data_IF_346679647479
#
_entry.id   IF_346679647479
#
_cell.length_a   1.000
_cell.length_b   1.000
_cell.length_c   1.000
_cell.angle_alpha   90.00
_cell.angle_beta   90.00
_cell.angle_gamma   90.00
#
_symmetry.space_group_name_H-M   'P 1'
#
loop_
_entity.id
_entity.type
_entity.pdbx_description
1 polymer ?
#
# COMPACT_ATOMS: atom_id res chain seq x y z
N UNK A 1 -9.23 7.61 9.83
CA UNK A 1 -8.18 7.76 10.29
C UNK A 1 -7.98 9.18 10.70
N UNK A 2 -7.60 9.77 12.21
CA UNK A 2 -7.70 10.65 12.97
C UNK A 2 -6.27 11.55 12.94
N UNK A 3 -5.03 10.72 12.69
CA UNK A 3 -3.83 11.75 12.87
C UNK A 3 -3.32 11.71 14.26
N UNK A 4 -3.55 10.93 15.24
CA UNK A 4 -3.44 11.61 16.42
C UNK A 4 -3.63 13.05 17.00
N UNK A 5 -4.87 12.96 16.66
CA UNK A 5 -6.12 14.09 16.94
C UNK A 5 -6.26 13.86 18.60
N UNK A 6 -5.94 15.02 19.47
CA UNK A 6 -6.05 15.16 21.09
C UNK A 6 -7.58 15.00 21.13
N UNK A 7 -7.99 14.71 22.32
CA UNK A 7 -9.53 14.82 22.61
C UNK A 7 -10.32 16.15 23.02
N UNK A 8 -9.26 17.37 22.78
CA UNK A 8 -9.79 18.60 22.55
C UNK A 8 -9.84 19.60 21.18
N UNK A 9 -9.13 18.68 20.26
CA UNK A 9 -9.57 19.15 18.74
C UNK A 9 -10.83 18.12 18.40
N UNK A 10 -11.16 17.13 19.03
CA UNK A 10 -12.48 16.58 18.98
C UNK A 10 -13.70 16.93 19.60
N UNK A 11 -13.49 17.17 20.74
CA UNK A 11 -14.72 18.71 20.95
C UNK A 11 -14.84 19.89 19.95
N UNK A 12 -13.68 20.54 19.41
CA UNK A 12 -14.12 21.45 18.78
C UNK A 12 -14.66 21.23 17.34
N UNK A 13 -13.92 19.99 16.61
CA UNK A 13 -14.76 19.45 15.68
C UNK A 13 -16.47 19.02 15.90
N UNK A 14 -16.66 18.92 16.60
CA UNK A 14 -17.79 18.59 17.55
C UNK A 14 -18.66 19.70 17.26
N UNK A 15 -18.04 20.99 18.39
CA UNK A 15 -18.75 22.69 17.95
C UNK A 15 -19.11 22.84 16.99
N UNK A 16 -17.71 22.53 15.72
CA UNK A 16 -17.68 23.26 14.43
C UNK A 16 -18.98 22.55 13.28
N UNK A 17 -19.30 21.30 13.86
CA UNK A 17 -20.69 20.50 13.04
C UNK A 17 -21.69 21.48 13.52
N UNK A 18 -21.56 22.06 14.96
CA UNK A 18 -23.26 22.57 14.67
C UNK A 18 -22.65 24.15 14.43
N UNK A 19 -21.68 24.47 13.87
CA UNK A 19 -21.81 25.96 13.54
C UNK A 19 -21.50 26.33 12.14
N UNK A 20 -21.95 25.37 11.07
CA UNK A 20 -21.78 25.20 9.92
C UNK A 20 -21.98 26.40 8.46
N UNK A 21 -21.23 27.23 8.01
CA UNK A 21 -21.29 28.06 7.28
C UNK A 21 -22.28 27.94 6.20
N UNK A 22 -22.45 28.99 5.52
CA UNK A 22 -23.27 28.81 4.43
C UNK A 22 -22.91 28.19 3.08
N UNK A 23 -21.41 28.15 3.14
CA UNK A 23 -20.60 27.81 2.08
C UNK A 23 -20.26 26.54 2.12
N UNK A 24 -20.39 26.20 3.24
CA UNK A 24 -20.21 24.60 4.35
C UNK A 24 -20.90 23.34 3.59
N UNK A 25 -22.31 24.02 3.93
CA UNK A 25 -23.70 23.64 3.73
C UNK A 25 -23.80 23.91 2.28
N UNK A 26 -23.59 24.44 1.59
CA UNK A 26 -23.61 24.32 0.08
C UNK A 26 -23.25 23.67 -0.49
N UNK A 27 -21.57 23.47 -0.43
CA UNK A 27 -21.24 22.18 -0.61
C UNK A 27 -20.94 20.91 0.01
N UNK A 28 -21.52 20.77 1.21
CA UNK A 28 -21.65 19.48 1.99
C UNK A 28 -23.24 19.29 0.76
N UNK A 29 -24.14 19.48 0.60
CA UNK A 29 -25.32 19.21 -0.09
C UNK A 29 -24.84 18.37 -1.64
N UNK A 30 -23.40 18.66 -2.16
CA UNK A 30 -23.40 18.34 -3.77
C UNK A 30 -22.35 16.97 -3.01
N UNK A 31 -21.34 17.14 -2.30
CA UNK A 31 -20.51 16.18 -2.09
C UNK A 31 -20.68 14.76 -0.96
N UNK A 32 -21.77 15.18 -0.20
CA UNK A 32 -22.21 14.20 0.46
C UNK A 32 -23.12 12.77 0.48
N UNK A 33 -23.23 12.03 0.75
CA UNK A 33 -23.63 10.57 0.30
C UNK A 33 -23.17 9.91 -1.01
N UNK A 34 -21.50 9.99 -1.07
CA UNK A 34 -20.97 9.71 -2.14
C UNK A 34 -21.41 9.81 -3.33
N UNK A 35 -21.73 11.48 -3.49
CA UNK A 35 -22.64 12.21 -5.03
C UNK A 35 -21.42 11.46 -5.59
N UNK A 36 -20.15 12.07 -5.17
CA UNK A 36 -18.63 12.40 -6.14
C UNK A 36 -18.13 10.78 -6.22
N UNK A 37 -18.69 9.83 -5.67
CA UNK A 37 -18.03 7.96 -5.91
C UNK A 37 -17.23 7.81 -4.61
N UNK A 38 -16.83 9.26 -3.83
CA UNK A 38 -16.34 8.66 -2.60
C UNK A 38 -16.69 9.37 -0.94
N UNK A 39 -16.58 8.86 -0.18
CA UNK A 39 -17.25 9.24 1.04
C UNK A 39 -16.60 10.64 1.64
N UNK A 40 -17.13 11.56 1.80
CA UNK A 40 -16.52 12.93 3.00
C UNK A 40 -17.01 12.64 4.01
N UNK A 41 -16.47 13.09 4.56
CA UNK A 41 -16.98 13.69 6.30
C UNK A 41 -16.65 15.28 6.59
N UNK A 42 -17.23 15.86 7.27
CA UNK A 42 -17.36 17.07 7.86
C UNK A 42 -16.12 17.18 8.93
N UNK A 43 -15.58 18.46 9.13
CA UNK A 43 -15.04 18.97 10.16
C UNK A 43 -14.43 17.95 10.73
N UNK A 44 -13.61 17.48 10.18
CA UNK A 44 -12.42 16.21 10.50
C UNK A 44 -11.48 16.28 11.12
N UNK A 45 -11.35 16.15 12.15
CA UNK A 45 -10.10 15.98 12.99
C UNK A 45 -8.91 15.55 12.39
N UNK A 46 -7.80 16.20 12.11
CA UNK A 46 -6.71 15.51 11.64
C UNK A 46 -5.19 16.31 12.76
N UNK A 47 -4.71 15.58 13.13
CA UNK A 47 -3.41 15.53 14.15
C UNK A 47 -3.88 16.91 14.84
N UNK A 48 -3.41 18.10 14.74
CA UNK A 48 -3.88 19.43 15.34
C UNK A 48 -4.65 19.87 14.78
N UNK A 49 -5.39 19.73 13.84
CA UNK A 49 -6.17 20.70 13.25
C UNK A 49 -7.32 19.98 12.59
N UNK A 50 -8.78 20.55 11.94
CA UNK A 50 -9.71 19.98 12.06
C UNK A 50 -9.83 20.74 10.52
N UNK A 51 -9.88 19.85 9.27
CA UNK A 51 -10.48 19.86 7.57
C UNK A 51 -12.00 20.08 7.63
N UNK A 52 -12.23 20.68 7.13
CA UNK A 52 -13.87 21.63 6.67
C UNK A 52 -14.49 20.43 6.45
N UNK A 53 -13.85 19.79 5.13
CA UNK A 53 -14.34 18.03 4.34
C UNK A 53 -13.29 17.63 4.64
N UNK A 54 -12.78 15.78 4.91
CA UNK A 54 -12.23 14.87 4.92
C UNK A 54 -12.71 13.95 3.72
N UNK A 55 -11.93 13.50 2.66
CA UNK A 55 -11.85 12.39 2.20
C UNK A 55 -10.78 11.26 2.48
N UNK A 56 -11.15 10.24 2.81
CA UNK A 56 -10.34 9.22 3.08
C UNK A 56 -9.74 8.33 2.04
N UNK A 57 -11.02 8.02 1.50
CA UNK A 57 -10.55 7.13 -0.08
C UNK A 57 -9.24 7.81 -0.60
N UNK A 58 -9.76 9.20 -1.07
CA UNK A 58 -8.66 10.16 -2.18
C UNK A 58 -7.80 10.86 -1.25
N UNK A 59 -7.53 10.45 0.17
CA UNK A 59 -6.74 11.36 0.78
C UNK A 59 -6.67 12.95 0.83
N UNK A 60 -7.63 13.25 0.57
CA UNK A 60 -7.81 14.58 0.37
C UNK A 60 -8.53 15.41 1.00
N UNK A 61 -8.24 16.71 1.44
CA UNK A 61 -9.05 17.84 2.38
C UNK A 61 -9.26 18.65 1.80
N UNK A 62 -10.44 18.98 1.61
CA UNK A 62 -10.89 20.69 1.35
C UNK A 62 -11.10 21.31 2.40
N UNK A 63 -10.75 22.51 2.31
CA UNK A 63 -10.76 23.81 2.86
C UNK A 63 -11.51 24.97 2.71
N UNK A 64 -12.67 25.39 3.34
CA UNK A 64 -13.32 26.70 2.71
C UNK A 64 -12.51 27.65 3.47
N UNK A 65 -12.46 28.88 2.58
CA UNK A 65 -11.91 30.53 3.43
C UNK A 65 -12.75 30.93 4.58
N UNK A 66 -13.04 30.30 5.37
CA UNK A 66 -13.77 31.71 6.40
C UNK A 66 -12.97 32.61 6.83
N UNK A 67 -13.40 33.97 6.58
CA UNK A 67 -12.53 34.89 6.59
C UNK A 67 -11.86 35.43 8.18
N UNK A 68 -10.50 34.92 7.95
CA UNK A 68 -9.67 35.04 9.32
C UNK A 68 -8.36 34.88 8.83
N UNK A 69 -7.89 36.20 8.51
CA UNK A 69 -7.05 36.84 8.87
C UNK A 69 -5.50 36.88 7.98
N UNK A 70 -5.18 37.79 7.20
CA UNK A 70 -3.76 38.16 6.95
C UNK A 70 -3.23 38.87 8.31
N UNK A 71 -2.07 37.51 8.85
CA UNK A 71 -1.64 38.24 10.00
C UNK A 71 -0.42 37.32 10.27
N UNK A 72 0.89 37.89 10.04
CA UNK A 72 2.78 37.44 9.88
C UNK A 72 2.65 36.06 10.52
N UNK A 73 1.82 36.26 11.89
CA UNK A 73 2.82 35.10 12.89
C UNK A 73 1.83 33.92 12.18
N UNK A 74 0.74 33.47 11.42
CA UNK A 74 -0.10 32.55 11.15
C UNK A 74 0.63 32.07 9.79
N UNK A 75 1.52 32.85 8.70
CA UNK A 75 2.60 32.15 7.62
C UNK A 75 3.66 31.08 8.17
N UNK A 76 4.14 30.99 9.55
CA UNK A 76 5.13 30.34 9.38
C UNK A 76 4.44 28.98 10.22
N UNK A 77 3.52 29.32 10.86
CA UNK A 77 2.48 27.78 10.82
C UNK A 77 2.25 26.89 9.87
N UNK A 78 1.66 28.06 8.56
CA UNK A 78 0.91 26.95 7.86
C UNK A 78 1.76 26.52 6.98
N UNK A 79 3.31 26.59 6.34
CA UNK A 79 4.27 26.16 6.25
C UNK A 79 4.62 24.55 6.78
N UNK A 80 4.84 24.38 8.04
CA UNK A 80 4.71 23.45 8.81
C UNK A 80 3.50 22.72 8.85
N UNK A 81 2.50 23.54 8.50
CA UNK A 81 1.36 22.62 8.56
C UNK A 81 0.91 21.70 7.16
N UNK A 82 1.40 22.51 6.27
CA UNK A 82 1.65 21.96 4.56
C UNK A 82 2.24 21.21 4.73
N UNK A 83 3.30 20.92 4.52
CA UNK A 83 4.59 19.90 5.45
C UNK A 83 3.90 19.32 5.89
N UNK A 84 3.65 18.81 7.18
CA UNK A 84 3.21 18.04 8.17
C UNK A 84 2.09 16.86 7.32
N UNK A 85 1.12 17.95 6.54
CA UNK A 85 -0.10 16.98 5.71
C UNK A 85 0.44 16.44 4.48
N UNK A 86 1.13 16.89 4.04
CA UNK A 86 2.06 16.50 3.03
C UNK A 86 3.08 14.94 2.89
N UNK A 87 3.67 15.08 4.60
CA UNK A 87 4.28 14.02 5.24
C UNK A 87 3.13 12.32 5.46
N UNK A 88 1.73 12.78 5.71
CA UNK A 88 0.01 11.91 5.74
C UNK A 88 0.38 11.81 4.64
N UNK A 89 0.69 12.15 3.44
CA UNK A 89 0.33 11.85 1.95
C UNK A 89 -1.14 12.32 1.73
N UNK A 90 -1.88 13.51 2.28
CA UNK A 90 -3.30 14.02 2.21
C UNK A 90 -2.52 15.33 1.33
N UNK A 91 -3.28 15.25 0.54
CA UNK A 91 -3.43 16.86 -0.71
C UNK A 91 -4.52 17.44 0.02
N UNK A 92 -4.54 18.93 0.55
CA UNK A 92 -5.12 19.81 0.50
C UNK A 92 -5.72 20.93 -0.83
N UNK A 93 -6.49 20.65 -0.80
CA UNK A 93 -7.31 21.92 -1.68
C UNK A 93 -8.09 22.72 -1.30
N UNK A 94 -7.90 24.06 -1.49
CA UNK A 94 -8.71 25.16 -0.78
C UNK A 94 -9.80 26.23 -2.06
N UNK A 95 -10.65 26.42 -1.43
CA UNK A 95 -11.75 27.15 -2.51
C UNK A 95 -12.13 28.52 -1.24
N UNK A 96 -11.97 29.78 -1.94
CA UNK A 96 -12.80 30.91 -1.38
C UNK A 96 -13.71 30.39 -1.31
N UNK A 97 -14.92 30.85 -0.43
CA UNK A 97 -16.65 31.11 -0.49
C UNK A 97 -17.14 32.18 -1.61
N UNK A 98 -16.23 33.12 -2.05
CA UNK A 98 -16.52 33.81 -3.53
C UNK A 98 -16.73 32.51 -4.81
N UNK A 99 -15.93 31.59 -4.43
CA UNK A 99 -15.96 30.49 -5.96
C UNK A 99 -17.03 29.55 -6.03
N UNK A 100 -17.99 29.34 -4.90
CA UNK A 100 -18.51 28.46 -4.29
C UNK A 100 -20.04 29.16 -4.66
N UNK A 101 -20.10 30.13 -4.36
CA UNK A 101 -21.27 31.13 -4.43
C UNK A 101 -21.15 31.38 -6.01
N UNK A 102 -20.22 31.73 -7.06
CA UNK A 102 -20.39 32.27 -8.31
C UNK A 102 -20.19 30.62 -9.32
N UNK A 103 -19.59 30.05 -8.56
CA UNK A 103 -18.80 29.43 -9.80
C UNK A 103 -18.85 27.49 -8.83
N UNK A 104 -19.63 26.85 -8.63
CA UNK A 104 -19.89 25.89 -7.84
C UNK A 104 -19.55 24.46 -8.74
N UNK A 105 -19.96 24.85 -9.72
CA UNK A 105 -19.17 23.48 -11.09
C UNK A 105 -18.14 23.60 -11.41
N UNK A 106 -17.42 24.43 -11.56
CA UNK A 106 -15.51 24.46 -11.56
C UNK A 106 -15.20 24.20 -10.22
N UNK A 107 -16.30 24.35 -9.09
CA UNK A 107 -15.02 24.19 -7.85
C UNK A 107 -15.46 22.33 -7.61
N UNK A 108 -16.68 21.40 -8.07
CA UNK A 108 -16.61 20.64 -8.18
C UNK A 108 -16.11 20.24 -9.38
N UNK A 109 -15.69 20.07 -10.29
CA UNK A 109 -14.73 19.68 -11.38
C UNK A 109 -13.32 19.64 -10.87
N UNK A 110 -13.00 20.72 -10.22
CA UNK A 110 -11.69 20.67 -9.36
C UNK A 110 -11.24 19.66 -8.49
N UNK A 111 -12.31 19.19 -7.65
CA UNK A 111 -12.79 18.37 -6.42
C UNK A 111 -12.36 16.99 -7.43
N UNK A 112 -13.19 16.79 -8.19
CA UNK A 112 -13.41 15.58 -9.74
C UNK A 112 -12.16 15.01 -9.82
N UNK A 113 -11.03 15.55 -10.24
CA UNK A 113 -10.01 15.88 -10.63
C UNK A 113 -8.89 15.85 -9.52
N UNK A 114 -9.00 16.30 -8.51
CA UNK A 114 -8.12 15.93 -7.27
C UNK A 114 -8.49 14.48 -7.03
N UNK A 115 -9.86 13.98 -6.30
CA UNK A 115 -9.83 12.45 -6.14
C UNK A 115 -9.23 11.54 -7.23
N UNK A 116 -9.56 12.11 -8.56
CA UNK A 116 -9.39 11.31 -9.82
C UNK A 116 -7.77 11.05 -9.79
N UNK A 117 -7.13 11.92 -9.41
CA UNK A 117 -4.97 11.90 -9.72
C UNK A 117 -5.38 10.65 -8.62
N UNK A 118 -5.44 10.34 -7.52
CA UNK A 118 -5.39 9.33 -6.87
C UNK A 118 -6.30 8.20 -6.85
N UNK A 119 -6.73 8.38 -7.61
CA UNK A 119 -7.80 6.57 -8.30
C UNK A 119 -6.78 6.08 -9.15
N UNK A 120 -5.79 6.65 -9.95
CA UNK A 120 -5.03 6.31 -10.62
C UNK A 120 -3.48 5.20 -9.65
N UNK A 121 -3.90 5.51 -8.25
CA UNK A 121 -2.85 5.80 -7.48
C UNK A 121 -3.18 4.13 -6.15
N UNK A 122 -4.40 3.19 -6.50
CA UNK A 122 -5.00 2.63 -5.58
C UNK A 122 -5.07 1.26 -6.77
N UNK A 123 -4.78 0.34 -6.50
CA UNK A 123 -4.73 -0.59 -7.41
C UNK A 123 -6.60 -1.46 -7.29
N UNK A 124 -7.12 -0.90 -8.39
CA UNK A 124 -9.03 -1.55 -8.59
C UNK A 124 -8.65 -2.60 -8.62
N UNK A 125 -9.42 -3.28 -7.63
CA UNK A 125 -9.92 -4.93 -7.77
C UNK A 125 -9.82 -5.47 -8.82
N UNK A 126 -9.87 -6.77 -8.77
CA UNK A 126 -9.70 -7.74 -9.96
C UNK A 126 -10.90 -7.83 -10.82
N UNK A 127 -10.08 -7.71 -12.28
CA UNK A 127 -11.55 -8.24 -13.17
C UNK A 127 -11.69 -6.78 -14.22
N UNK A 128 -10.21 -7.60 -14.92
CA UNK A 128 -10.57 -7.78 -16.39
C UNK A 128 -9.93 -6.33 -16.75
N UNK A 129 -8.30 -6.23 -17.77
CA UNK A 129 -7.94 -4.93 -17.90
C UNK A 129 -6.67 -3.73 -17.83
N UNK A 130 -6.71 -4.26 -16.79
CA UNK A 130 -5.03 -3.88 -15.67
C UNK A 130 -3.87 -3.60 -16.23
N UNK A 131 -2.93 -3.29 -16.21
CA UNK A 131 -1.62 -3.28 -16.29
C UNK A 131 -1.12 -4.30 -15.40
N UNK A 132 -0.25 -5.21 -15.47
CA UNK A 132 0.80 -6.11 -14.69
C UNK A 132 1.70 -5.20 -13.93
N UNK A 133 2.01 -5.30 -12.80
CA UNK A 133 2.58 -4.66 -11.91
C UNK A 133 4.26 -5.51 -11.66
N UNK A 134 5.30 -4.40 -11.65
CA UNK A 134 6.39 -4.98 -11.56
C UNK A 134 6.95 -4.21 -10.16
N UNK A 135 7.18 -5.04 -9.03
CA UNK A 135 7.21 -4.91 -7.80
C UNK A 135 8.66 -4.82 -6.96
N UNK A 136 9.57 -4.32 -6.95
CA UNK A 136 10.79 -4.48 -6.32
C UNK A 136 10.73 -4.52 -4.90
N UNK A 137 11.13 -5.71 -4.05
CA UNK A 137 10.70 -6.20 -2.87
C UNK A 137 12.41 -5.83 -1.73
N UNK A 138 12.17 -5.45 -0.77
CA UNK A 138 13.41 -4.92 -0.16
C UNK A 138 13.25 -6.08 1.48
N UNK A 139 14.10 -6.53 1.77
CA UNK A 139 14.15 -7.34 3.26
C UNK A 139 14.64 -6.35 3.80
N UNK A 140 14.89 -6.31 4.88
CA UNK A 140 15.09 -5.17 5.68
C UNK A 140 15.34 -5.63 6.83
N UNK A 141 16.93 -5.44 7.54
CA UNK A 141 17.04 -5.84 8.67
C UNK A 141 18.47 -4.67 9.23
N UNK A 142 17.35 -4.53 10.75
CA UNK A 142 18.23 -3.53 11.73
C UNK A 142 18.15 -2.00 10.82
N UNK A 143 17.03 -1.77 10.10
CA UNK A 143 17.44 -0.66 9.29
C UNK A 143 17.96 -0.76 7.73
N UNK A 144 18.31 -1.34 7.54
CA UNK A 144 19.25 -1.46 6.45
C UNK A 144 18.87 -2.75 5.16
N UNK A 145 19.02 -2.55 4.02
CA UNK A 145 18.32 -3.51 3.16
C UNK A 145 19.45 -4.59 3.20
N UNK A 146 18.14 -5.55 3.03
CA UNK A 146 19.71 -7.08 3.24
C UNK A 146 19.17 -8.09 2.08
N UNK A 147 20.26 -8.62 1.94
CA UNK A 147 19.79 -9.73 0.39
C UNK A 147 20.71 -10.88 1.08
N UNK A 148 20.17 -12.06 0.85
CA UNK A 148 20.16 -13.01 0.64
C UNK A 148 19.66 -15.05 0.02
N UNK A 149 19.92 -15.40 -0.05
CA UNK A 149 19.10 -16.85 -0.57
C UNK A 149 18.59 -17.54 0.94
N UNK A 150 17.08 -17.62 0.49
CA UNK A 150 16.16 -18.46 1.41
C UNK A 150 16.19 -17.61 3.20
N UNK A 151 16.80 -16.23 3.18
CA UNK A 151 17.02 -15.61 4.29
C UNK A 151 18.30 -16.49 5.03
N UNK A 152 19.66 -17.12 4.14
CA UNK A 152 20.76 -17.18 4.60
C UNK A 152 21.83 -16.43 4.15
N UNK A 153 22.70 -16.10 4.78
CA UNK A 153 24.09 -15.23 4.22
C UNK A 153 23.73 -13.41 3.62
N UNK A 154 22.90 -13.02 4.50
CA UNK A 154 22.14 -11.48 4.35
C UNK A 154 23.69 -11.16 4.13
N UNK A 155 23.54 -10.03 2.52
CA UNK A 155 24.24 -8.77 2.57
C UNK A 155 23.95 -7.79 2.78
N UNK A 156 24.25 -6.62 3.08
CA UNK A 156 23.85 -5.32 2.87
C UNK A 156 23.68 -4.78 1.62
N UNK A 157 23.06 -4.33 1.24
CA UNK A 157 22.45 -3.76 -0.11
C UNK A 157 22.22 -2.18 -0.50
N UNK A 158 22.45 -1.57 0.90
CA UNK A 158 21.89 -0.02 0.97
C UNK A 158 20.42 -0.25 1.87
N UNK A 159 20.38 1.54 1.85
CA UNK A 159 19.34 2.50 2.78
C UNK A 159 17.96 1.64 1.87
N UNK A 160 17.04 1.59 2.66
CA UNK A 160 15.88 1.31 2.31
C UNK A 160 15.09 2.45 1.50
N UNK A 161 15.25 3.83 2.06
CA UNK A 161 14.48 4.84 1.81
C UNK A 161 15.58 5.19 -0.11
N UNK A 162 16.39 5.32 -0.07
CA UNK A 162 17.42 5.68 -1.18
C UNK A 162 16.87 4.90 -2.18
N UNK A 163 17.12 3.25 -2.07
CA UNK A 163 16.80 2.32 -3.15
C UNK A 163 14.89 2.03 -3.24
N UNK A 164 14.42 2.43 -2.05
CA UNK A 164 13.11 2.61 -2.64
C UNK A 164 12.53 4.10 -3.47
N UNK A 165 13.35 5.12 -3.20
CA UNK A 165 13.29 6.34 -4.40
C UNK A 165 13.90 5.87 -5.53
N UNK A 166 15.04 5.52 -5.19
CA UNK A 166 15.51 4.99 -6.78
C UNK A 166 14.63 4.08 -7.51
N UNK A 167 13.96 3.52 -6.66
CA UNK A 167 13.07 2.00 -7.87
C UNK A 167 11.91 2.73 -8.26
N UNK A 168 11.08 3.67 -7.38
CA UNK A 168 9.99 4.62 -7.81
C UNK A 168 10.64 5.67 -9.07
N UNK A 169 11.19 6.15 -9.28
CA UNK A 169 12.21 7.28 -10.54
C UNK A 169 12.07 5.81 -11.80
N UNK A 170 12.55 4.52 -11.80
CA UNK A 170 12.90 3.76 -12.03
C UNK A 170 11.43 3.39 -13.01
N UNK A 171 10.40 3.90 -12.70
CA UNK A 171 8.91 3.21 -12.94
C UNK A 171 8.66 1.93 -12.11
N UNK A 172 9.12 1.36 -10.75
CA UNK A 172 8.28 0.56 -10.38
C UNK A 172 6.43 0.98 -10.17
N UNK A 173 5.98 -0.36 -10.09
CA UNK A 173 4.60 -0.14 -9.96
C UNK A 173 4.34 0.18 -8.38
N UNK A 174 5.20 -0.91 -7.25
CA UNK A 174 4.54 -0.88 -5.99
C UNK A 174 5.72 -1.11 -5.60
N UNK A 175 6.07 -1.36 -3.88
CA UNK A 175 7.14 -1.81 -3.26
C UNK A 175 6.79 -2.24 -2.24
N UNK A 176 7.60 -3.59 -1.79
CA UNK A 176 6.88 -4.44 -0.29
C UNK A 176 8.66 -4.05 -0.04
N UNK A 177 8.12 -4.04 1.70
CA UNK A 177 9.39 -3.76 2.50
C UNK A 177 9.14 -5.24 3.70
N UNK A 178 10.12 -6.23 3.18
CA UNK A 178 9.92 -7.08 4.20
C UNK A 178 11.26 -7.21 5.66
N UNK A 179 9.92 -6.74 7.09
CA UNK A 179 11.33 -6.59 8.12
C UNK A 179 11.46 -8.01 8.44
N UNK A 180 12.82 -8.49 8.55
CA UNK A 180 13.21 -9.64 9.02
C UNK A 180 13.98 -9.62 10.54
N UNK A 181 13.87 -8.34 11.23
CA UNK A 181 14.55 -7.78 12.35
C UNK A 181 13.60 -8.60 13.40
N UNK A 182 14.43 -9.17 14.42
CA UNK A 182 14.39 -10.11 15.46
C UNK A 182 14.03 -9.35 16.83
N UNK A 183 14.52 -7.95 17.15
CA UNK A 183 14.33 -8.14 18.43
C UNK A 183 13.20 -6.98 19.17
N UNK A 184 12.91 -7.01 20.53
CA UNK A 184 12.25 -5.95 21.04
C UNK A 184 11.98 -4.57 20.24
N UNK A 185 13.46 -4.08 19.90
CA UNK A 185 13.17 -2.53 19.33
C UNK A 185 12.01 -2.40 17.80
N UNK A 186 11.97 -3.37 17.07
CA UNK A 186 11.33 -3.67 15.64
C UNK A 186 10.91 -2.58 15.71
N UNK A 187 9.50 -2.30 16.19
CA UNK A 187 8.38 -1.56 16.32
C UNK A 187 8.43 -0.61 16.02
N UNK A 188 9.29 0.05 16.65
CA UNK A 188 9.94 1.62 16.70
C UNK A 188 10.62 1.78 15.05
N UNK A 189 11.19 1.15 15.04
CA UNK A 189 12.22 1.30 14.11
C UNK A 189 11.67 1.13 12.13
N UNK A 190 10.72 0.49 12.75
CA UNK A 190 9.68 0.06 11.28
C UNK A 190 9.04 1.03 11.45
N UNK A 191 8.45 1.98 12.06
CA UNK A 191 7.71 3.18 12.05
C UNK A 191 8.04 3.92 11.96
N UNK A 192 9.04 4.43 11.84
CA UNK A 192 10.33 5.82 11.36
C UNK A 192 10.84 5.20 10.23
N UNK A 193 11.29 4.22 9.53
CA UNK A 193 11.04 3.69 8.27
C UNK A 193 10.08 4.08 6.90
N UNK A 194 8.68 3.60 7.69
CA UNK A 194 7.84 3.56 6.88
C UNK A 194 7.43 5.24 6.64
N UNK A 195 7.92 6.23 7.49
CA UNK A 195 7.37 7.28 7.80
C UNK A 195 8.42 8.28 6.36
N UNK A 196 9.62 7.89 6.91
CA UNK A 196 10.58 7.92 5.81
C UNK A 196 10.65 7.58 4.46
N UNK A 197 9.80 6.92 3.97
CA UNK A 197 9.51 6.11 2.69
C UNK A 197 8.55 6.93 2.11
N UNK A 198 7.39 7.13 2.89
CA UNK A 198 6.56 8.06 2.77
C UNK A 198 6.23 9.12 2.41
N UNK A 199 7.50 9.89 2.50
CA UNK A 199 7.84 11.31 2.24
C UNK A 199 8.07 11.16 0.96
N UNK A 200 8.82 10.23 0.84
CA UNK A 200 9.57 10.39 -0.45
C UNK A 200 8.98 9.69 -1.84
N UNK A 201 7.76 9.01 -1.46
CA UNK A 201 7.87 7.78 -2.40
C UNK A 201 5.81 8.58 -3.04
N UNK A 202 5.79 8.27 -4.06
CA UNK A 202 4.51 8.49 -5.06
C UNK A 202 3.79 7.37 -5.42
N UNK A 203 4.51 6.35 -5.27
CA UNK A 203 3.69 4.67 -5.90
C UNK A 203 3.40 4.33 -4.31
N UNK A 204 2.32 3.12 -4.47
CA UNK A 204 2.07 2.49 -3.40
C UNK A 204 3.03 1.44 -2.29
N UNK A 205 2.92 1.07 -1.24
CA UNK A 205 3.83 0.09 -0.82
C UNK A 205 3.20 -0.79 0.43
N UNK A 206 3.48 -1.79 0.46
CA UNK A 206 3.22 -2.64 1.66
C UNK A 206 4.64 -2.91 2.45
N UNK A 207 4.05 -2.95 3.61
CA UNK A 207 4.94 -3.35 5.40
C UNK A 207 4.86 -4.74 5.12
N UNK A 208 5.51 -5.46 5.23
CA UNK A 208 5.46 -7.10 5.96
C UNK A 208 6.69 -7.27 7.25
N UNK A 209 6.17 -8.15 8.09
CA UNK A 209 6.89 -8.58 8.63
C UNK A 209 6.72 -7.91 10.67
N UNK A 210 6.16 -9.07 11.67
CA UNK A 210 5.73 -8.95 12.78
C UNK A 210 4.49 -8.35 12.78
N UNK A 211 3.52 -8.26 12.04
CA UNK A 211 2.54 -7.66 12.50
C UNK A 211 1.09 -9.13 12.85
N UNK A 212 1.32 -8.50 14.01
CA UNK A 212 0.47 -9.48 14.98
C UNK A 212 -1.00 -9.43 15.82
N UNK A 213 -1.50 -8.68 15.65
CA UNK A 213 -2.68 -7.65 16.51
C UNK A 213 -2.91 -5.99 15.11
N UNK A 214 -4.01 -5.98 15.56
CA UNK A 214 -5.23 -4.91 14.79
C UNK A 214 -4.06 -3.41 14.69
N UNK A 215 -3.39 -3.03 16.02
CA UNK A 215 -3.31 -2.57 16.69
C UNK A 215 -1.32 -2.02 15.90
N UNK A 216 -0.36 -3.10 15.53
CA UNK A 216 0.71 -2.82 14.79
C UNK A 216 -0.18 -2.56 13.46
N UNK A 217 -0.69 -3.13 12.69
CA UNK A 217 -1.70 -2.59 11.40
C UNK A 217 -1.70 -1.41 11.32
N UNK A 218 -2.72 -0.75 12.26
CA UNK A 218 -3.32 0.41 12.00
C UNK A 218 -1.92 1.56 12.55
N UNK A 219 -0.87 1.35 13.36
CA UNK A 219 0.35 2.06 13.36
C UNK A 219 1.43 2.44 11.94
N UNK A 220 0.98 1.27 11.19
CA UNK A 220 2.08 1.12 9.79
C UNK A 220 0.98 1.32 8.75
N UNK A 221 -0.44 1.84 8.93
CA UNK A 221 -1.08 2.45 8.04
C UNK A 221 -0.92 3.88 8.39
N UNK A 222 -1.25 4.16 9.82
CA UNK A 222 -0.95 5.59 9.97
C UNK A 222 0.28 6.47 9.70
N UNK A 223 1.19 5.54 9.73
CA UNK A 223 2.56 5.95 9.36
C UNK A 223 3.00 6.08 8.01
N UNK A 224 2.02 5.99 7.14
CA UNK A 224 1.84 5.93 6.02
C UNK A 224 2.01 4.66 4.70
N UNK A 225 1.86 3.87 5.33
CA UNK A 225 2.03 2.18 4.75
C UNK A 225 0.48 1.97 3.39
N UNK A 226 0.79 1.95 2.45
CA UNK A 226 -0.47 1.58 1.48
C UNK A 226 -1.54 0.22 1.77
N UNK A 227 -0.74 -0.77 2.24
CA UNK A 227 -1.13 -2.25 2.43
C UNK A 227 0.03 -2.88 3.68
N UNK A 228 -0.60 -3.76 4.17
CA UNK A 228 -0.23 -4.64 5.29
C UNK A 228 -0.05 -6.05 4.64
N UNK A 229 1.08 -6.94 5.10
CA UNK A 229 1.46 -8.13 4.78
C UNK A 229 1.79 -8.82 5.90
N UNK A 230 0.91 -10.06 6.18
CA UNK A 230 1.02 -11.03 7.18
C UNK A 230 1.25 -12.45 6.67
N UNK A 231 2.00 -13.17 7.35
CA UNK A 231 2.60 -14.49 7.29
C UNK A 231 1.66 -15.63 8.47
N UNK A 232 3.11 -15.33 9.06
CA UNK A 232 3.05 -16.31 10.40
C UNK A 232 1.59 -15.59 11.13
N UNK A 233 1.68 -14.90 11.72
CA UNK A 233 0.62 -14.38 12.68
C UNK A 233 -0.93 -14.55 11.92
N UNK A 234 -1.10 -15.07 11.24
CA UNK A 234 -1.99 -15.18 10.13
C UNK A 234 -2.13 -16.86 9.93
N UNK A 235 -1.26 -17.61 9.78
CA UNK A 235 -1.13 -18.98 9.52
C UNK A 235 -2.06 -19.44 11.23
N UNK A 236 -1.07 -18.88 12.50
CA UNK A 236 -1.52 -19.09 13.69
C UNK A 236 -2.96 -18.73 14.22
N UNK A 237 -3.26 -17.53 13.90
CA UNK A 237 -4.69 -17.11 14.10
C UNK A 237 -5.51 -16.93 12.84
N UNK A 238 -6.10 -17.60 12.14
CA UNK A 238 -6.54 -16.87 10.81
C UNK A 238 -7.60 -15.71 11.10
N UNK A 239 -8.41 -15.95 12.29
CA UNK A 239 -9.34 -14.44 12.64
C UNK A 239 -8.50 -13.24 12.01
N UNK A 240 -6.91 -13.28 12.29
CA UNK A 240 -6.49 -11.71 11.97
C UNK A 240 -6.95 -11.18 10.46
N UNK A 241 -6.66 -12.35 9.58
CA UNK A 241 -7.58 -11.81 8.29
C UNK A 241 -8.85 -11.07 8.12
N UNK A 242 -9.44 -11.68 8.90
CA UNK A 242 -10.46 -10.82 9.00
C UNK A 242 -10.83 -10.00 9.75
N UNK A 243 -10.41 -9.97 10.73
CA UNK A 243 -10.58 -8.89 12.12
C UNK A 243 -9.72 -7.76 11.16
N UNK A 244 -8.68 -7.70 9.86
CA UNK A 244 -7.84 -6.88 9.81
C UNK A 244 -8.68 -6.01 8.51
N UNK A 245 -9.69 -7.36 7.69
CA UNK A 245 -10.39 -6.97 6.79
C UNK A 245 -11.49 -6.09 6.80
N UNK A 246 -12.24 -6.62 8.16
CA UNK A 246 -13.38 -6.02 8.69
C UNK A 246 -12.77 -4.12 9.39
N UNK A 247 -12.07 -4.19 9.88
CA UNK A 247 -11.47 -2.79 10.20
C UNK A 247 -10.62 -2.08 9.11
N UNK A 248 -10.02 -2.18 8.54
CA UNK A 248 -9.38 -1.17 7.54
C UNK A 248 -10.01 -1.21 5.50
N UNK A 249 -10.80 -2.64 5.64
CA UNK A 249 -10.96 -3.35 4.38
C UNK A 249 -10.16 -4.05 3.42
N UNK A 250 -10.72 -5.06 2.79
CA UNK A 250 -9.57 -5.82 2.14
C UNK A 250 -8.32 -5.75 1.40
N UNK A 251 -9.13 -4.49 0.52
CA UNK A 251 -7.40 -4.07 -0.32
C UNK A 251 -6.33 -3.46 0.50
N UNK A 252 -6.59 -3.17 1.47
CA UNK A 252 -5.11 -3.00 2.34
C UNK A 252 -4.48 -4.58 2.98
N UNK A 253 -4.98 -5.52 2.56
CA UNK A 253 -4.62 -6.84 3.36
C UNK A 253 -4.20 -7.92 2.57
N UNK A 254 -2.27 -7.97 2.47
CA UNK A 254 -1.99 -8.90 1.97
C UNK A 254 -2.16 -9.81 2.37
N UNK A 255 -2.14 -10.90 2.12
CA UNK A 255 -1.95 -12.81 2.58
C UNK A 255 0.01 -13.32 1.92
N UNK A 256 0.99 -13.06 3.18
CA UNK A 256 2.20 -13.60 2.28
C UNK A 256 1.69 -14.72 2.59
N UNK A 257 2.39 -16.18 1.27
CA UNK A 257 2.57 -17.38 1.42
C UNK A 257 3.68 -17.73 0.91
N UNK A 258 4.76 -18.50 2.07
CA UNK A 258 5.69 -19.29 2.04
C UNK A 258 5.56 -20.78 1.66
N UNK A 259 6.01 -21.89 0.18
CA UNK A 259 5.38 -22.80 0.37
C UNK A 259 6.37 -23.71 -0.42
N UNK A 260 6.20 -24.96 -0.43
CA UNK A 260 7.20 -25.86 -0.71
C UNK A 260 6.39 -27.19 -1.01
N UNK A 261 6.54 -27.58 -2.28
CA UNK A 261 6.34 -29.02 -2.23
C UNK A 261 6.94 -30.31 -1.23
N UNK A 262 6.34 -31.12 -1.34
CA UNK A 262 6.76 -31.71 -0.40
C UNK A 262 5.54 -33.53 0.05
N UNK A 263 5.97 -34.80 -0.49
CA UNK A 263 5.36 -35.65 -0.41
C UNK A 263 4.17 -35.33 -1.30
N UNK A 264 4.20 -34.83 -2.77
CA UNK A 264 3.13 -34.83 -3.82
C UNK A 264 2.53 -33.36 -3.81
N UNK A 265 2.24 -33.04 -2.37
CA UNK A 265 1.75 -31.62 -2.13
C UNK A 265 1.98 -30.12 -1.85
N UNK A 266 1.75 -29.13 -2.28
CA UNK A 266 2.56 -27.62 -1.75
C UNK A 266 1.95 -27.23 0.06
N UNK A 267 2.77 -27.15 0.29
CA UNK A 267 2.49 -27.11 1.89
C UNK A 267 3.20 -25.90 2.62
N UNK A 268 1.84 -25.34 3.45
CA UNK A 268 2.44 -23.71 3.82
C UNK A 268 3.97 -23.60 4.52
N UNK A 269 4.91 -22.94 4.96
CA UNK A 269 5.66 -23.12 5.59
C UNK A 269 5.94 -21.50 6.41
N UNK A 270 6.67 -21.58 7.60
CA UNK A 270 6.82 -20.69 7.99
C UNK A 270 7.82 -20.17 8.38
N UNK A 271 8.75 -18.78 8.90
CA UNK A 271 9.61 -18.63 9.48
C UNK A 271 10.83 -18.72 8.36
N UNK A 272 10.26 -17.91 7.10
CA UNK A 272 10.94 -17.92 5.60
C UNK A 272 11.42 -19.25 4.94
N UNK A 273 10.60 -20.07 5.11
CA UNK A 273 10.34 -21.56 4.76
C UNK A 273 10.66 -22.83 5.60
N UNK A 274 11.37 -22.44 6.55
CA UNK A 274 12.19 -23.20 8.04
C UNK A 274 10.95 -24.09 8.69
N UNK A 275 10.02 -23.77 8.61
CA UNK A 275 8.73 -24.53 9.68
C UNK A 275 7.51 -25.00 9.00
N UNK A 276 7.62 -26.06 8.36
CA UNK A 276 6.22 -26.70 7.40
C UNK A 276 5.17 -26.62 8.75
N UNK A 277 4.16 -26.47 8.11
CA UNK A 277 2.82 -26.61 8.96
C UNK A 277 1.51 -27.67 8.21
N UNK A 278 0.90 -27.92 8.99
CA UNK A 278 -0.38 -29.15 8.13
C UNK A 278 -0.77 -28.72 7.07
N UNK A 279 -0.97 -27.14 6.56
CA UNK A 279 -1.62 -26.54 5.97
C UNK A 279 -1.48 -26.77 3.90
N UNK A 280 -1.95 -27.66 3.95
CA UNK A 280 -1.95 -27.23 2.19
C UNK A 280 -2.07 -25.98 1.44
N UNK A 281 -1.19 -25.93 0.74
CA UNK A 281 -1.13 -24.31 -0.18
C UNK A 281 -2.58 -23.88 -0.55
N UNK A 282 -3.29 -24.19 -1.33
CA UNK A 282 -4.24 -23.84 -2.18
C UNK A 282 -5.40 -23.51 -0.81
N UNK A 283 -5.54 -24.63 -0.23
CA UNK A 283 -6.57 -24.85 0.80
C UNK A 283 -6.74 -23.48 1.48
N UNK A 284 -5.33 -23.06 2.45
CA UNK A 284 -5.40 -22.23 3.12
C UNK A 284 -5.23 -20.77 2.23
N UNK A 285 -4.45 -20.90 1.15
CA UNK A 285 -5.02 -19.49 0.30
C UNK A 285 -6.78 -19.08 0.14
N UNK A 286 -7.05 -20.31 -0.10
CA UNK A 286 -8.91 -20.28 -0.52
C UNK A 286 -9.48 -19.97 0.79
N UNK A 287 -8.80 -20.17 1.74
CA UNK A 287 -9.22 -19.93 3.07
C UNK A 287 -8.93 -18.25 3.77
N UNK A 288 -8.20 -17.82 2.80
CA UNK A 288 -7.66 -16.75 3.28
C UNK A 288 -8.69 -15.55 2.24
N UNK A 289 -8.64 -15.99 1.27
CA UNK A 289 -9.46 -14.76 0.64
C UNK A 289 -11.10 -14.96 1.12
N UNK A 290 -11.67 -16.22 1.92
CA UNK A 290 -13.22 -15.93 2.28
C UNK A 290 -13.00 -15.65 3.58
N UNK A 291 -12.07 -15.33 4.20
CA UNK A 291 -11.73 -14.38 5.45
C UNK A 291 -11.46 -13.22 5.33
N UNK A 292 -11.11 -12.39 3.70
CA UNK A 292 -11.04 -10.77 3.30
C UNK A 292 -9.60 -10.66 3.06
N UNK A 293 -8.32 -11.52 2.95
CA UNK A 293 -7.47 -11.14 2.30
C UNK A 293 -7.89 -10.58 0.77
N UNK A 294 -7.38 -9.50 0.68
CA UNK A 294 -7.38 -8.89 -0.67
C UNK A 294 -6.46 -8.88 -2.16
N UNK A 295 -5.27 -9.26 -1.32
CA UNK A 295 -4.42 -9.62 -2.52
C UNK A 295 -3.40 -11.01 -1.94
N UNK A 296 -3.33 -11.88 -2.60
CA UNK A 296 -1.62 -13.34 -2.51
C UNK A 296 -0.58 -12.81 -2.76
N UNK A 297 0.53 -12.50 -2.18
CA UNK A 297 1.78 -12.74 -2.62
C UNK A 297 2.40 -14.03 -1.73
N UNK A 298 2.51 -14.71 -3.27
CA UNK A 298 3.02 -16.01 -2.93
C UNK A 298 4.21 -16.47 -3.60
N UNK A 299 5.01 -17.14 -2.36
CA UNK A 299 6.55 -17.18 -2.73
C UNK A 299 6.90 -19.06 -2.84
N UNK A 300 7.45 -19.17 -3.48
CA UNK A 300 7.84 -20.54 -4.10
C UNK A 300 9.08 -20.76 -3.59
N UNK A 301 9.41 -21.48 -2.07
CA UNK A 301 10.43 -21.66 -1.70
C UNK A 301 11.36 -22.85 -2.53
N UNK A 302 11.32 -23.26 -3.26
CA UNK A 302 11.88 -24.18 -4.34
C UNK A 302 12.34 -23.48 -5.47
N UNK A 303 11.65 -22.26 -5.57
CA UNK A 303 12.49 -21.65 -6.71
C UNK A 303 13.07 -19.81 -6.25
N UNK A 304 12.91 -19.95 -4.74
CA UNK A 304 13.67 -18.94 -4.05
C UNK A 304 15.04 -18.74 -3.82
N UNK A 305 15.23 -17.32 -4.74
CA UNK A 305 17.10 -17.27 -4.73
C UNK A 305 17.83 -18.44 -5.71
N UNK A 306 17.22 -19.01 -6.25
CA UNK A 306 17.41 -19.70 -7.59
C UNK A 306 17.54 -19.28 -8.85
N UNK A 307 16.90 -18.10 -8.69
CA UNK A 307 16.53 -17.16 -10.45
C UNK A 307 16.98 -18.71 -11.32
N UNK A 308 16.29 -19.60 -11.32
CA UNK A 308 15.91 -20.40 -12.34
C UNK A 308 13.98 -20.18 -12.97
N UNK A 309 13.57 -18.89 -12.92
CA UNK A 309 12.03 -18.77 -13.27
C UNK A 309 11.02 -19.21 -12.05
N UNK A 310 10.13 -18.72 -12.14
CA UNK A 310 8.69 -18.55 -11.30
C UNK A 310 8.49 -19.77 -11.26
N UNK A 311 7.90 -20.10 -10.29
CA UNK A 311 6.83 -21.47 -10.40
C UNK A 311 5.53 -20.86 -10.88
N UNK A 312 5.62 -21.25 -12.72
CA UNK A 312 4.37 -20.62 -13.07
C UNK A 312 3.35 -21.90 -12.90
N UNK A 313 3.89 -23.36 -12.98
CA UNK A 313 2.45 -24.07 -12.03
C UNK A 313 2.04 -23.80 -11.53
N UNK A 314 2.27 -23.60 -10.09
CA UNK A 314 1.87 -23.25 -8.94
C UNK A 314 1.11 -22.00 -8.96
N UNK A 315 1.35 -21.30 -9.72
CA UNK A 315 1.00 -19.96 -9.78
C UNK A 315 -0.33 -19.72 -10.68
N UNK A 316 -0.08 -20.81 -11.72
CA UNK A 316 -1.31 -21.12 -12.61
C UNK A 316 -2.60 -21.90 -11.91
N UNK A 317 -2.21 -22.74 -10.86
CA UNK A 317 -3.30 -23.09 -10.35
C UNK A 317 -3.93 -22.84 -9.27
N UNK A 318 -2.94 -21.79 -8.09
CA UNK A 318 -3.60 -21.01 -7.44
C UNK A 318 -4.40 -19.79 -8.15
N UNK A 319 -4.41 -19.10 -9.19
CA UNK A 319 -4.63 -18.05 -9.90
C UNK A 319 -6.15 -18.52 -10.65
N UNK A 320 -6.46 -19.59 -10.86
CA UNK A 320 -7.46 -20.48 -11.59
C UNK A 320 -8.57 -20.33 -9.90
N UNK A 321 -8.07 -20.40 -9.00
CA UNK A 321 -8.98 -20.76 -7.61
C UNK A 321 -9.39 -19.59 -7.29
N UNK A 322 -9.13 -18.42 -6.81
CA UNK A 322 -8.84 -17.05 -6.30
C UNK A 322 -9.39 -16.24 -7.08
N UNK A 323 -10.27 -14.86 -6.63
CA UNK A 323 -10.82 -14.00 -7.81
C UNK A 323 -9.99 -12.71 -6.97
N UNK A 324 -8.92 -12.96 -6.18
CA UNK A 324 -8.07 -11.52 -5.82
C UNK A 324 -6.84 -11.80 -6.30
N UNK A 325 -5.94 -10.66 -6.75
CA UNK A 325 -5.05 -10.20 -7.75
C UNK A 325 -3.88 -11.21 -6.80
N UNK A 326 -2.64 -11.85 -7.26
CA UNK A 326 -1.45 -12.77 -7.05
C UNK A 326 -0.30 -11.66 -7.10
N UNK A 327 0.43 -11.55 -6.69
CA UNK A 327 1.90 -11.57 -6.99
C UNK A 327 2.61 -13.04 -6.84
N UNK A 328 3.23 -13.08 -7.99
CA UNK A 328 4.60 -13.96 -7.83
C UNK A 328 5.77 -13.78 -7.28
N UNK A 329 6.23 -14.74 -6.15
CA UNK A 329 7.47 -14.50 -5.65
C UNK A 329 8.50 -15.81 -5.83
N UNK A 330 9.86 -15.12 -5.85
CA UNK A 330 10.73 -16.08 -6.02
C UNK A 330 11.47 -16.89 -7.44
N UNK A 331 12.50 -16.69 -7.52
CA UNK A 331 12.89 -17.32 -8.94
C UNK A 331 12.96 -16.60 -9.68
N UNK A 332 12.65 -15.07 -10.18
CA UNK A 332 13.28 -13.98 -11.18
C UNK A 332 14.99 -14.34 -10.89
N UNK A 333 15.34 -13.94 -12.44
CA UNK A 333 16.56 -14.31 -12.73
C UNK A 333 16.99 -13.73 -14.52
N UNK A 334 16.45 -13.38 -15.25
CA UNK A 334 16.67 -12.65 -15.95
C UNK A 334 14.74 -12.13 -16.49
N UNK A 335 14.86 -11.33 -17.64
CA UNK A 335 13.83 -10.98 -18.51
C UNK A 335 12.65 -11.74 -18.57
N UNK A 336 13.07 -12.52 -19.21
CA UNK A 336 12.29 -13.60 -20.34
C UNK A 336 11.60 -14.49 -18.84
N UNK A 337 12.09 -14.82 -17.36
CA UNK A 337 10.88 -15.48 -16.50
C UNK A 337 9.66 -14.53 -16.19
N UNK A 338 9.66 -13.25 -16.37
CA UNK A 338 8.84 -11.88 -16.28
C UNK A 338 7.74 -12.52 -17.38
N UNK A 339 8.09 -12.30 -18.81
CA UNK A 339 7.56 -12.26 -19.91
C UNK A 339 6.37 -13.52 -19.48
N UNK A 340 7.03 -14.83 -19.13
CA UNK A 340 6.62 -16.48 -18.73
C UNK A 340 5.71 -16.56 -17.79
N UNK A 341 5.93 -15.85 -16.62
CA UNK A 341 5.33 -15.60 -15.51
C UNK A 341 3.76 -15.03 -15.73
N UNK A 342 3.83 -14.07 -16.24
CA UNK A 342 2.02 -13.29 -16.91
C UNK A 342 1.73 -14.11 -18.23
N UNK A 343 2.64 -14.97 -18.68
CA UNK A 343 1.92 -15.23 -19.90
C UNK A 343 1.21 -16.47 -19.95
N UNK A 344 1.84 -17.50 -18.68
CA UNK A 344 1.94 -18.76 -18.47
C UNK A 344 0.87 -18.59 -17.18
N UNK A 345 1.09 -18.18 -16.28
CA UNK A 345 0.39 -17.87 -14.91
C UNK A 345 -0.70 -16.90 -14.62
N UNK A 346 -0.95 -16.16 -15.47
CA UNK A 346 -1.49 -14.82 -15.91
C UNK A 346 -1.51 -13.86 -14.49
N UNK A 347 -0.40 -13.95 -13.64
CA UNK A 347 -0.61 -13.40 -12.43
C UNK A 347 -0.62 -11.85 -12.56
N UNK A 348 -1.18 -10.96 -11.12
CA UNK A 348 -1.26 -9.72 -11.42
C UNK A 348 -0.17 -8.85 -11.12
N UNK A 349 1.26 -9.75 -10.61
CA UNK A 349 2.07 -9.05 -10.25
C UNK A 349 3.47 -9.58 -10.40
N UNK A 350 4.55 -9.47 -10.53
CA UNK A 350 5.63 -9.45 -10.68
C UNK A 350 6.96 -9.10 -9.06
N UNK A 351 6.88 -9.81 -8.61
CA UNK A 351 7.76 -9.48 -7.69
C UNK A 351 9.33 -9.74 -7.18
N UNK A 352 10.15 -9.28 -7.69
CA UNK A 352 12.03 -9.79 -7.05
C UNK A 352 12.53 -8.87 -6.29
N UNK A 353 13.54 -8.83 -5.87
CA UNK A 353 14.69 -8.16 -5.06
C UNK A 353 15.75 -8.67 -5.81
N UNK A 354 16.97 -9.50 -5.67
CA UNK A 354 18.70 -9.81 -5.85
C UNK A 354 18.74 -9.59 -7.71
N UNK A 355 17.93 -9.30 -8.45
CA UNK A 355 17.93 -9.12 -10.31
C UNK A 355 17.97 -7.68 -10.28
N UNK A 356 16.75 -6.61 -9.46
CA UNK A 356 16.86 -5.05 -9.28
C UNK A 356 17.94 -4.83 -8.32
N UNK A 357 18.50 -5.16 -7.07
CA UNK A 357 19.38 -5.09 -6.46
C UNK A 357 20.98 -4.71 -7.01
N UNK A 358 21.15 -5.61 -7.66
CA UNK A 358 22.10 -5.84 -8.47
C UNK A 358 22.77 -5.01 -9.69
N UNK A 359 21.25 -4.54 -10.31
CA UNK A 359 21.92 -3.92 -11.30
C UNK A 359 21.18 -4.85 -12.40
N UNK A 360 20.95 -6.04 -12.70
CA UNK A 360 21.22 -7.19 -13.67
C UNK A 360 20.15 -6.60 -14.28
N UNK A 361 19.35 -6.48 -13.99
CA UNK A 361 17.34 -5.93 -14.82
C UNK A 361 17.27 -4.57 -14.41
N UNK A 362 17.07 -3.36 -15.07
CA UNK A 362 17.05 -2.49 -14.91
C UNK A 362 15.22 -2.28 -15.31
N UNK A 363 14.19 -1.51 -14.63
CA UNK A 363 12.93 -2.01 -14.20
C UNK A 363 12.49 -1.34 -15.66
N UNK A 364 13.14 -0.26 -16.31
CA UNK A 364 12.53 0.88 -17.48
C UNK A 364 12.52 -0.70 -18.63
N UNK A 365 13.87 -0.78 -18.66
CA UNK A 365 14.39 -2.02 -19.79
C UNK A 365 13.34 -3.57 -19.66
N UNK A 366 12.92 -3.96 -18.46
CA UNK A 366 11.77 -4.89 -18.13
C UNK A 366 10.76 -4.83 -18.87
N UNK A 367 10.44 -3.19 -18.26
CA UNK A 367 8.78 -2.58 -18.92
C UNK A 367 8.70 -2.58 -20.30
N UNK A 368 10.02 -2.41 -21.43
CA UNK A 368 10.23 -2.26 -22.62
C UNK A 368 10.22 -3.86 -23.21
N UNK A 369 10.22 -4.80 -22.49
CA UNK A 369 10.84 -6.12 -22.87
C UNK A 369 8.83 -6.85 -23.04
N UNK A 370 8.31 -6.41 -21.84
CA UNK A 370 6.96 -6.86 -21.13
C UNK A 370 6.02 -6.36 -22.59
N UNK A 371 6.36 -5.11 -22.75
CA UNK A 371 5.54 -4.24 -23.74
C UNK A 371 5.56 -5.09 -24.98
N UNK A 372 7.02 -5.09 -25.60
CA UNK A 372 6.96 -5.95 -26.81
C UNK A 372 6.50 -7.16 -27.10
N UNK A 373 6.51 -8.00 -25.83
CA UNK A 373 5.34 -9.39 -25.83
C UNK A 373 3.92 -8.72 -25.57
N UNK A 374 3.44 -8.24 -25.51
CA UNK A 374 2.12 -7.59 -25.51
C UNK A 374 1.66 -7.72 -24.31
N UNK A 375 2.62 -7.77 -23.11
CA UNK A 375 1.88 -7.78 -21.80
C UNK A 375 1.76 -6.16 -21.18
N UNK A 376 0.44 -5.72 -21.35
CA UNK A 376 0.19 -4.57 -20.90
C UNK A 376 0.34 -4.20 -19.05
N UNK A 377 1.64 -3.50 -19.71
CA UNK A 377 2.25 -2.75 -18.07
C UNK A 377 2.24 -1.28 -18.39
N UNK A 378 2.23 -0.35 -17.04
CA UNK A 378 2.55 0.95 -17.18
C UNK A 378 4.20 1.56 -17.68
N UNK A 379 4.33 2.27 -18.70
CA UNK A 379 5.47 2.71 -19.54
C UNK A 379 5.33 4.09 -18.63
#
# INVERSE_FOLDING_TARGET
>A
MFYGASHIIFENAKRLRNKVTEAENLLWQVISNKQLGVKFRRQHPISYFIADFYCHEAKLIIELDGSIHDLPEVLNNDIERQKALEQFGIRVIRFKNAELYNNLDSVLEKIKEAIQAKQFASPPLGGGGLSKRIIPCLDVKDGRTVKGVNFVDLRDAGDPVELAAQYAQQGADELVFLDITATHERRKTMIEMVKSVARQLNIPFTIGGGITEIADAEALLNAGADKISINSAAVRNPKLIEDLAKTFGVQFVVLAVDTKYVDGKNMVHLNGGRLITELETENWIKQAEDLGAGEILLTSMDHDGTKAGFDCGLLSKVNQMINIPIIASGGAGNMAHFTEVFQKANVDAALAASVFHYGEILIPDLKQELKRNNIPVRI
#
